data_IF_439160643728
#
_entry.id   IF_439160643728
#
_cell.length_a   1.000
_cell.length_b   1.000
_cell.length_c   1.000
_cell.angle_alpha   90.00
_cell.angle_beta   90.00
_cell.angle_gamma   90.00
#
_symmetry.space_group_name_H-M   'P 1'
#
loop_
_entity.id
_entity.type
_entity.pdbx_description
1 polymer ?
#
# COMPACT_ATOMS: atom_id res chain seq x y z
N UNK A 1 -2.01 16.90 29.41
CA UNK A 1 -2.06 15.46 28.97
C UNK A 1 -1.56 15.09 27.37
N UNK A 2 -0.43 15.94 27.74
CA UNK A 2 0.53 15.36 25.82
C UNK A 2 1.58 14.75 26.44
N UNK A 3 2.59 14.28 27.82
CA UNK A 3 3.32 13.66 27.56
C UNK A 3 3.71 12.18 27.05
N UNK A 4 3.06 11.66 26.61
CA UNK A 4 2.82 10.40 26.00
C UNK A 4 2.86 10.73 24.39
N UNK A 5 2.03 11.15 23.86
CA UNK A 5 2.82 11.29 22.35
C UNK A 5 4.16 12.35 22.48
N UNK A 6 4.66 13.33 23.24
CA UNK A 6 5.67 13.38 22.98
C UNK A 6 7.31 12.13 22.86
N UNK A 7 6.69 11.15 24.08
CA UNK A 7 7.70 10.22 24.37
C UNK A 7 7.86 9.16 23.13
N UNK A 8 6.79 8.92 22.48
CA UNK A 8 6.31 8.49 21.23
C UNK A 8 7.03 8.51 20.04
N UNK A 9 6.39 9.91 19.96
CA UNK A 9 7.59 10.58 18.79
C UNK A 9 9.19 10.68 19.26
N UNK A 10 9.56 10.32 20.22
CA UNK A 10 11.53 10.43 20.08
C UNK A 10 11.70 9.37 20.00
N UNK A 11 11.09 8.21 20.06
CA UNK A 11 11.40 6.83 19.78
C UNK A 11 12.19 6.94 18.54
N UNK A 12 13.52 5.95 18.00
CA UNK A 12 14.04 5.89 16.67
C UNK A 12 13.57 4.79 16.18
N UNK A 13 12.55 4.18 16.21
CA UNK A 13 11.61 3.78 16.15
C UNK A 13 9.99 3.91 15.60
N UNK A 14 9.80 5.12 15.61
CA UNK A 14 8.32 5.59 15.64
C UNK A 14 8.69 6.73 14.17
N UNK A 15 7.92 6.23 13.25
CA UNK A 15 7.95 7.10 12.11
C UNK A 15 6.81 7.95 11.83
N UNK A 16 7.32 9.40 12.08
CA UNK A 16 6.33 10.83 12.16
C UNK A 16 5.88 11.17 10.59
N UNK A 17 4.94 10.94 10.37
CA UNK A 17 4.57 11.55 8.85
C UNK A 17 5.18 12.47 8.57
N UNK A 18 4.99 13.25 7.12
CA UNK A 18 5.52 14.71 6.89
C UNK A 18 5.03 15.55 7.66
N UNK A 19 4.87 16.34 8.17
CA UNK A 19 4.47 17.55 8.92
C UNK A 19 4.00 18.49 7.64
N UNK A 20 3.01 19.26 7.99
CA UNK A 20 2.83 20.21 7.17
C UNK A 20 3.41 21.33 6.45
N UNK A 21 4.98 21.11 6.88
CA UNK A 21 5.63 21.96 6.78
C UNK A 21 6.94 21.53 5.49
N UNK A 22 6.90 20.34 5.53
CA UNK A 22 7.36 19.80 4.78
C UNK A 22 6.47 19.13 3.17
N UNK A 23 5.21 19.38 3.55
CA UNK A 23 4.72 19.43 1.78
C UNK A 23 5.30 19.93 1.09
N UNK A 24 6.39 19.68 0.55
CA UNK A 24 6.68 20.03 -0.63
C UNK A 24 5.40 19.91 -2.01
N UNK A 25 4.62 20.92 -2.33
CA UNK A 25 3.92 21.02 -3.87
C UNK A 25 5.25 20.46 -4.29
N UNK A 26 5.16 19.45 -4.85
CA UNK A 26 5.80 18.87 -6.09
C UNK A 26 5.65 19.99 -7.09
N UNK A 27 7.11 20.60 -7.07
CA UNK A 27 7.25 21.64 -8.61
C UNK A 27 7.96 20.78 -8.97
N UNK A 28 7.00 20.59 -10.42
CA UNK A 28 7.91 19.26 -11.43
C UNK A 28 9.20 20.09 -12.00
N UNK A 29 9.42 20.94 -11.76
CA UNK A 29 10.56 21.71 -12.05
C UNK A 29 11.91 21.71 -11.37
N UNK A 30 11.38 21.62 -10.11
CA UNK A 30 12.62 21.22 -8.84
C UNK A 30 13.17 19.97 -8.84
N UNK A 31 15.13 20.40 -9.16
CA UNK A 31 15.90 18.91 -8.91
C UNK A 31 15.20 18.37 -7.53
N UNK A 32 14.95 17.00 -7.94
CA UNK A 32 14.97 16.44 -6.50
C UNK A 32 15.81 16.05 -5.66
N UNK A 33 15.46 16.76 -4.58
CA UNK A 33 16.72 17.00 -3.59
C UNK A 33 16.80 15.86 -2.85
N UNK A 34 15.94 14.96 -2.38
CA UNK A 34 15.95 13.51 -2.19
C UNK A 34 16.47 12.41 -3.00
N UNK A 35 17.02 12.54 -4.20
CA UNK A 35 18.33 11.56 -4.39
C UNK A 35 18.77 10.90 -3.42
N UNK A 36 18.30 10.96 -2.43
CA UNK A 36 19.79 9.88 -1.17
C UNK A 36 19.09 8.51 -0.82
N UNK A 37 19.48 8.15 -1.79
CA UNK A 37 20.19 6.59 -0.89
C UNK A 37 18.47 5.43 -0.16
N UNK A 38 17.72 5.80 -1.21
CA UNK A 38 17.09 4.40 -1.20
C UNK A 38 16.42 3.99 -3.18
N UNK A 39 16.95 3.19 -3.76
CA UNK A 39 16.23 3.09 -4.75
C UNK A 39 15.32 1.58 -4.29
N UNK A 40 14.24 3.09 -4.43
CA UNK A 40 12.62 2.01 -3.82
C UNK A 40 12.37 1.49 -4.48
N UNK A 41 13.03 -0.14 -4.39
CA UNK A 41 12.21 -0.65 -5.14
C UNK A 41 11.11 -0.62 -5.39
N UNK A 42 10.06 -0.86 -6.76
CA UNK A 42 8.83 -1.23 -7.08
C UNK A 42 8.46 -2.03 -8.13
N UNK A 43 7.37 -2.29 -7.45
CA UNK A 43 6.72 -2.98 -8.59
C UNK A 43 5.66 -2.66 -9.52
N UNK A 44 5.53 -2.57 -11.12
CA UNK A 44 5.03 -1.81 -11.93
C UNK A 44 3.36 -2.45 -11.26
N UNK A 45 2.35 -1.61 -11.68
CA UNK A 45 1.20 -0.99 -11.34
C UNK A 45 0.12 -2.35 -12.27
N UNK A 46 0.82 -2.42 -13.71
CA UNK A 46 0.39 -2.70 -14.31
C UNK A 46 -0.51 -1.78 -15.62
N UNK A 47 -0.49 0.16 -15.25
CA UNK A 47 -0.84 0.40 -15.85
C UNK A 47 0.03 1.76 -15.96
N UNK A 48 0.60 1.80 -17.19
CA UNK A 48 1.68 2.38 -17.95
C UNK A 48 1.79 4.49 -17.40
N UNK A 49 -0.18 4.42 -17.59
CA UNK A 49 -0.11 5.84 -17.11
C UNK A 49 -0.37 6.49 -15.81
N UNK A 50 -0.52 5.63 -14.23
CA UNK A 50 -0.32 5.48 -13.34
C UNK A 50 1.13 5.09 -13.28
N UNK A 51 2.40 4.55 -13.75
CA UNK A 51 3.49 4.20 -13.23
C UNK A 51 4.37 5.37 -13.45
N UNK A 52 3.52 6.34 -14.83
CA UNK A 52 4.33 7.78 -15.21
C UNK A 52 3.80 8.87 -13.93
N UNK A 53 3.53 8.50 -13.01
CA UNK A 53 2.84 9.35 -11.91
C UNK A 53 3.15 9.01 -11.01
N UNK A 54 3.64 8.06 -10.69
CA UNK A 54 3.90 7.42 -9.09
C UNK A 54 5.93 7.61 -9.28
N UNK A 55 6.52 8.21 -8.65
CA UNK A 55 7.83 8.56 -7.57
C UNK A 55 8.11 7.41 -8.14
N UNK A 56 8.51 6.31 -8.30
CA UNK A 56 9.24 4.95 -8.04
C UNK A 56 8.68 4.41 -9.13
N UNK A 57 8.06 4.88 -10.28
CA UNK A 57 7.39 3.88 -11.98
C UNK A 57 6.39 2.95 -11.27
N UNK A 58 5.60 3.02 -10.12
CA UNK A 58 5.43 1.57 -9.65
C UNK A 58 4.98 1.96 -8.43
N UNK A 59 4.39 0.75 -7.59
CA UNK A 59 3.77 0.35 -6.21
C UNK A 59 5.64 0.70 -5.23
N UNK A 60 5.45 1.06 -4.55
CA UNK A 60 6.98 1.20 -3.69
C UNK A 60 6.31 -0.05 -2.85
N UNK A 61 7.70 -0.62 -2.71
CA UNK A 61 8.18 -2.19 -1.96
C UNK A 61 8.20 -1.27 -0.29
N UNK A 62 7.90 -1.98 0.93
CA UNK A 62 8.28 -1.82 1.92
C UNK A 62 7.91 -0.37 2.60
N UNK A 63 6.44 0.55 2.05
CA UNK A 63 6.10 1.58 2.23
C UNK A 63 4.25 0.96 2.11
N UNK A 64 3.36 2.25 2.69
CA UNK A 64 1.73 2.26 2.81
C UNK A 64 1.59 3.06 1.74
N UNK A 65 0.49 2.19 1.07
CA UNK A 65 -0.26 2.93 -0.47
C UNK A 65 -2.11 3.09 0.50
N UNK A 66 -1.94 4.36 0.55
CA UNK A 66 -3.47 4.94 0.73
C UNK A 66 -4.11 5.23 -0.64
N UNK A 67 -5.54 4.24 -1.10
CA UNK A 67 -6.25 4.58 -2.44
C UNK A 67 -7.80 5.01 -1.41
N UNK A 68 -8.11 6.04 -2.09
CA UNK A 68 -9.09 6.96 -1.64
C UNK A 68 -10.29 6.70 -2.84
N UNK A 69 -11.10 6.29 -2.58
CA UNK A 69 -12.70 6.37 -3.54
C UNK A 69 -13.70 6.55 -2.58
N UNK A 70 -14.41 7.13 -3.79
CA UNK A 70 -15.81 7.74 -3.73
C UNK A 70 -16.83 6.72 -3.35
N UNK A 71 -16.54 5.19 -4.40
CA UNK A 71 -17.15 4.11 -3.95
C UNK A 71 -16.57 3.37 -3.25
N UNK A 72 -16.91 2.02 -2.64
CA UNK A 72 -16.92 1.46 -1.72
C UNK A 72 -16.73 0.09 -2.73
N UNK A 73 -15.88 -0.70 -3.15
CA UNK A 73 -15.88 -1.96 -3.98
C UNK A 73 -15.11 -2.19 -4.91
N UNK A 74 -15.24 -3.29 -6.03
CA UNK A 74 -14.53 -3.65 -6.94
C UNK A 74 -13.81 -2.82 -7.89
N UNK A 75 -14.14 -1.28 -8.01
CA UNK A 75 -13.08 -0.54 -8.82
C UNK A 75 -12.29 0.14 -7.69
N UNK A 76 -11.69 -0.01 -6.29
CA UNK A 76 -10.51 -0.26 -5.67
C UNK A 76 -9.70 -0.88 -6.09
N UNK A 77 -10.04 -2.17 -5.76
CA UNK A 77 -9.52 -3.56 -5.78
C UNK A 77 -8.91 -3.74 -7.39
N UNK A 78 -9.28 -2.85 -8.23
CA UNK A 78 -9.26 -3.56 -9.89
C UNK A 78 -7.88 -2.88 -9.97
N UNK A 79 -7.36 -1.54 -9.28
CA UNK A 79 -6.03 -0.94 -9.57
C UNK A 79 -5.19 -1.93 -9.25
N UNK A 80 -5.26 -2.97 -8.15
CA UNK A 80 -3.79 -3.60 -7.69
C UNK A 80 -4.38 -5.18 -8.73
N UNK A 81 -5.52 -5.56 -9.28
CA UNK A 81 -5.38 -7.07 -10.16
C UNK A 81 -4.14 -7.25 -10.74
N UNK A 82 -3.58 -6.38 -11.64
CA UNK A 82 -2.41 -6.78 -12.06
C UNK A 82 -1.30 -6.79 -11.27
N UNK A 83 -0.97 -6.10 -10.30
CA UNK A 83 0.18 -6.57 -9.72
C UNK A 83 -0.21 -8.12 -8.78
N UNK A 84 -1.32 -8.37 -8.17
CA UNK A 84 -1.92 -9.25 -7.71
C UNK A 84 -1.42 -10.67 -8.19
N UNK A 85 -2.23 -10.37 -9.27
CA UNK A 85 -1.86 -11.43 -10.71
C UNK A 85 -0.30 -11.71 -10.80
N UNK A 86 0.94 -10.77 -10.81
CA UNK A 86 2.41 -10.48 -10.70
C UNK A 86 2.90 -10.87 -9.90
N UNK A 87 2.34 -11.12 -8.28
CA UNK A 87 2.92 -11.63 -7.27
C UNK A 87 2.64 -13.31 -7.06
N UNK A 88 1.28 -13.79 -7.52
CA UNK A 88 0.64 -14.98 -7.59
C UNK A 88 1.95 -16.25 -8.19
N UNK A 89 2.20 -14.67 -9.56
CA UNK A 89 2.98 -16.11 -10.25
C UNK A 89 4.55 -16.08 -9.88
N UNK A 90 4.48 -15.22 -9.02
CA UNK A 90 6.20 -15.59 -7.53
C UNK A 90 5.49 -16.44 -6.22
N UNK A 91 4.63 -17.40 -6.52
CA UNK A 91 4.60 -17.75 -5.34
C UNK A 91 4.23 -16.72 -3.73
N UNK A 92 3.73 -15.33 -3.96
CA UNK A 92 4.32 -14.16 -3.29
C UNK A 92 2.19 -14.43 -2.48
N UNK A 93 2.39 -14.77 -0.81
CA UNK A 93 1.09 -14.49 -0.20
C UNK A 93 0.01 -12.96 -0.39
N UNK A 94 -0.55 -13.11 -0.81
CA UNK A 94 -1.60 -11.82 -0.62
C UNK A 94 -2.26 -12.06 0.37
N UNK A 95 -2.17 -10.89 1.66
CA UNK A 95 -3.60 -10.61 3.05
C UNK A 95 -4.05 -9.99 2.38
N UNK A 96 -5.81 -10.15 2.76
CA UNK A 96 -6.90 -8.79 2.88
C UNK A 96 -7.10 -9.10 4.37
N UNK A 97 -6.61 -8.04 5.15
CA UNK A 97 -6.85 -7.81 6.56
C UNK A 97 -8.29 -6.89 6.75
N UNK A 98 -9.38 -7.62 7.59
CA UNK A 98 -10.37 -6.55 7.27
C UNK A 98 -11.24 -6.24 6.16
N UNK A 99 -11.03 -6.78 5.28
CA UNK A 99 -11.92 -6.29 3.97
C UNK A 99 -13.03 -6.13 4.49
N UNK A 100 -13.84 -4.74 3.82
CA UNK A 100 -15.01 -4.22 4.21
C UNK A 100 -16.15 -5.66 3.24
N UNK A 101 -15.77 -6.01 2.39
CA UNK A 101 -16.36 -7.55 1.53
C UNK A 101 -15.40 -8.21 1.49
N UNK A 102 -15.87 -9.33 1.35
CA UNK A 102 -14.90 -10.75 0.91
C UNK A 102 -14.53 -10.79 -0.67
N UNK A 103 -13.30 -10.63 -0.65
CA UNK A 103 -13.16 -10.92 -1.86
C UNK A 103 -13.89 -12.24 -2.91
N UNK A 104 -14.52 -11.59 -4.13
CA UNK A 104 -14.96 -12.86 -5.21
C UNK A 104 -13.72 -13.75 -5.47
N UNK A 105 -13.70 -14.83 -5.34
CA UNK A 105 -12.92 -15.80 -5.27
C UNK A 105 -12.68 -16.50 -6.85
N UNK A 106 -13.89 -16.34 -7.41
CA UNK A 106 -14.21 -16.88 -9.18
C UNK A 106 -13.31 -15.43 -9.55
N UNK A 107 -13.89 -14.43 -9.56
CA UNK A 107 -12.90 -13.24 -10.37
C UNK A 107 -11.14 -13.62 -10.12
N UNK A 108 -10.89 -13.73 -8.63
CA UNK A 108 -9.35 -13.73 -8.58
C UNK A 108 -9.13 -14.93 -8.95
N UNK A 109 -9.62 -15.75 -8.90
CA UNK A 109 -9.23 -17.07 -9.85
C UNK A 109 -9.04 -16.89 -11.86
N UNK A 110 -10.18 -16.36 -11.89
CA UNK A 110 -10.23 -15.78 -13.65
C UNK A 110 -9.61 -14.94 -13.90
N UNK A 111 -8.59 -13.86 -13.19
CA UNK A 111 -7.81 -13.14 -13.63
C UNK A 111 -6.70 -13.98 -13.23
N UNK A 112 -6.11 -14.81 -12.93
CA UNK A 112 -5.48 -15.50 -13.18
C UNK A 112 -4.30 -15.84 -11.65
N UNK A 113 -5.21 -15.38 -10.57
CA UNK A 113 -3.90 -15.17 -9.20
C UNK A 113 -4.66 -17.04 -8.92
N UNK A 114 -3.49 -17.18 -7.74
CA UNK A 114 -3.85 -18.81 -6.58
C UNK A 114 -4.09 -18.24 -5.72
N UNK A 115 -5.70 -18.79 -5.78
CA UNK A 115 -5.78 -18.56 -4.55
C UNK A 115 -5.77 -19.47 -3.36
N UNK A 116 -4.55 -20.72 -3.41
CA UNK A 116 -4.09 -21.03 -2.38
C UNK A 116 -2.84 -19.75 -1.73
N UNK A 117 -2.63 -18.78 -2.22
CA UNK A 117 -1.79 -18.19 -1.94
C UNK A 117 -2.40 -16.66 -1.26
N UNK A 118 -3.93 -16.99 -1.02
CA UNK A 118 -4.93 -15.62 -0.57
C UNK A 118 -4.97 -16.26 1.05
N UNK A 119 -4.62 -15.25 1.63
CA UNK A 119 -5.59 -15.16 3.28
C UNK A 119 -6.34 -13.77 3.55
N UNK A 120 -7.36 -14.30 4.23
CA UNK A 120 -8.12 -13.65 4.67
C UNK A 120 -7.98 -13.47 6.37
N UNK A 121 -7.90 -12.08 6.72
CA UNK A 121 -7.67 -12.06 8.22
C UNK A 121 -9.13 -11.45 8.59
N UNK A 122 -9.68 -11.81 9.58
CA UNK A 122 -10.63 -11.15 10.23
C UNK A 122 -10.71 -10.50 11.83
N UNK A 123 -9.89 -10.31 12.29
CA UNK A 123 -9.86 -9.50 12.93
C UNK A 123 -11.04 -9.14 13.99
N UNK A 124 -11.42 -9.26 15.63
CA UNK A 124 -12.43 -9.48 16.30
C UNK A 124 -12.55 -8.15 17.08
N UNK A 125 -11.22 -7.19 16.87
CA UNK A 125 -10.82 -6.15 17.72
C UNK A 125 -9.57 -5.55 17.10
N UNK A 126 -9.96 -4.15 17.61
CA UNK A 126 -9.03 -2.46 17.16
C UNK A 126 -7.50 -3.35 17.31
N UNK A 127 -7.34 -3.88 18.84
CA UNK A 127 -6.22 -4.25 18.88
C UNK A 127 -5.45 -5.69 17.99
N UNK A 128 -5.99 -6.44 17.75
CA UNK A 128 -5.83 -7.69 17.00
C UNK A 128 -5.68 -7.14 15.56
N UNK A 129 -6.21 -5.64 15.04
CA UNK A 129 -6.30 -4.98 13.04
C UNK A 129 -5.01 -5.00 13.40
N UNK A 130 -4.22 -4.10 14.20
CA UNK A 130 -2.72 -3.77 14.29
C UNK A 130 -1.62 -4.82 14.89
N UNK A 131 -1.90 -5.72 15.25
CA UNK A 131 -1.04 -6.91 15.35
C UNK A 131 -1.26 -7.61 13.85
N UNK A 132 -2.06 -7.66 13.14
CA UNK A 132 -2.08 -8.10 11.86
C UNK A 132 -1.18 -7.82 10.25
N UNK A 133 -0.62 -6.39 10.98
CA UNK A 133 -0.39 -5.64 9.61
C UNK A 133 1.14 -5.50 9.66
#
# INVERSE_FOLDING_TARGET
MNYLLEDIFRRADTWQGMGQKDRVFLDPSAPSANAGAHSAQAIATGFDALDAQLYSSGWPLGGCIEVISDQCGLDAMGVFMPTMKKLSGQSRWQVFIDPPYTPYAPLLAGEGIDLQEIMLVHPRNREELLWSV
#
